data_IF_373755763927
#
_entry.id   IF_373755763927
#
_cell.length_a   1.000
_cell.length_b   1.000
_cell.length_c   1.000
_cell.angle_alpha   90.00
_cell.angle_beta   90.00
_cell.angle_gamma   90.00
#
_symmetry.space_group_name_H-M   'P 1'
#
loop_
_entity.id
_entity.type
_entity.pdbx_description
1 polymer ?
#
# COMPACT_ATOMS: atom_id res chain seq x y z
N UNK A 1 12.78 4.90 -15.76
CA UNK A 1 11.90 4.37 -16.71
C UNK A 1 11.45 5.55 -17.65
N UNK A 2 12.36 5.61 -18.56
CA UNK A 2 12.28 7.28 -19.51
C UNK A 2 11.34 7.07 -20.33
N UNK A 3 10.20 5.93 -20.73
CA UNK A 3 9.64 5.35 -21.58
C UNK A 3 8.86 6.38 -22.28
N UNK A 4 8.45 7.61 -21.55
CA UNK A 4 7.45 8.41 -22.04
C UNK A 4 8.46 10.01 -21.92
N UNK A 5 9.25 9.91 -22.59
CA UNK A 5 10.12 11.16 -22.61
C UNK A 5 9.57 12.33 -22.13
N UNK A 6 10.48 13.57 -21.54
CA UNK A 6 9.85 14.74 -20.80
C UNK A 6 8.68 15.76 -21.64
N UNK A 7 9.03 15.85 -22.71
CA UNK A 7 8.09 15.97 -23.56
C UNK A 7 7.02 15.39 -24.51
N UNK A 8 6.72 14.18 -24.36
CA UNK A 8 5.98 13.78 -25.53
C UNK A 8 4.50 14.13 -25.92
N UNK A 9 4.02 14.24 -26.89
CA UNK A 9 2.89 14.13 -27.42
C UNK A 9 1.94 13.56 -26.67
N UNK A 10 1.19 13.44 -25.85
CA UNK A 10 -0.08 12.65 -25.52
C UNK A 10 -0.70 12.00 -26.85
N UNK A 11 -1.31 12.41 -27.60
CA UNK A 11 -1.50 11.81 -29.05
C UNK A 11 -0.53 10.99 -29.55
N UNK A 12 1.04 11.37 -29.68
CA UNK A 12 1.56 10.18 -30.60
C UNK A 12 1.60 8.72 -29.19
N UNK A 13 1.62 8.88 -27.46
CA UNK A 13 1.24 7.96 -27.20
C UNK A 13 0.24 7.35 -27.12
N UNK A 14 -0.81 8.14 -27.35
CA UNK A 14 -2.11 7.33 -27.24
C UNK A 14 -2.11 6.06 -28.66
N UNK A 15 -1.91 6.89 -29.49
CA UNK A 15 -1.76 6.08 -31.24
C UNK A 15 -0.71 4.96 -31.01
N UNK A 16 0.23 5.25 -30.41
CA UNK A 16 1.52 4.54 -29.99
C UNK A 16 1.01 2.81 -29.61
N UNK A 17 0.22 3.03 -28.37
CA UNK A 17 -0.20 2.08 -27.33
C UNK A 17 -1.34 1.78 -27.67
N UNK A 18 -2.28 2.04 -28.58
CA UNK A 18 -3.91 1.89 -28.73
C UNK A 18 -4.94 2.10 -27.63
N UNK A 19 -4.12 3.74 -26.85
CA UNK A 19 -4.77 3.41 -26.07
C UNK A 19 -5.73 5.60 -25.80
N UNK A 20 -7.23 5.59 -25.31
CA UNK A 20 -7.63 6.64 -25.32
C UNK A 20 -6.57 8.07 -24.63
N UNK A 21 -6.63 9.75 -25.59
CA UNK A 21 -6.07 10.29 -24.95
C UNK A 21 -6.12 10.99 -23.41
N UNK A 22 -7.49 10.32 -23.09
CA UNK A 22 -7.50 10.76 -21.62
C UNK A 22 -6.97 9.68 -20.76
N UNK A 23 -6.76 8.65 -21.33
CA UNK A 23 -6.59 7.67 -20.35
C UNK A 23 -4.65 7.67 -19.92
N UNK A 24 -4.26 8.26 -21.54
CA UNK A 24 -2.68 8.73 -20.85
C UNK A 24 -2.45 9.77 -20.45
N UNK A 25 -3.83 11.10 -19.89
CA UNK A 25 -3.28 12.03 -19.38
C UNK A 25 -3.95 11.81 -17.84
N UNK A 26 -4.69 10.80 -17.55
CA UNK A 26 -4.96 10.29 -16.21
C UNK A 26 -3.84 9.50 -15.73
N UNK A 27 -2.64 8.64 -16.65
CA UNK A 27 -1.72 8.20 -16.57
C UNK A 27 -0.95 9.04 -15.79
N UNK A 28 -0.49 10.00 -16.59
CA UNK A 28 0.97 11.72 -15.88
C UNK A 28 -0.03 12.25 -15.07
N UNK A 29 -0.91 12.63 -14.85
CA UNK A 29 -1.64 13.01 -13.83
C UNK A 29 -1.37 12.33 -12.52
N UNK A 30 -1.48 10.89 -12.41
CA UNK A 30 -1.26 10.04 -11.55
C UNK A 30 0.06 9.42 -11.28
N UNK A 31 0.84 10.09 -12.04
CA UNK A 31 1.85 9.46 -12.49
C UNK A 31 3.28 8.92 -11.13
N UNK A 32 2.90 9.91 -10.01
CA UNK A 32 3.48 9.63 -8.70
C UNK A 32 3.12 8.39 -8.28
N UNK A 33 1.95 8.35 -7.54
CA UNK A 33 0.91 7.04 -7.21
C UNK A 33 1.37 5.82 -7.89
N UNK A 34 1.35 5.64 -8.98
CA UNK A 34 1.36 4.71 -10.02
C UNK A 34 2.76 4.35 -9.85
N UNK A 35 3.69 5.02 -10.16
CA UNK A 35 5.22 4.84 -9.50
C UNK A 35 5.45 4.27 -7.95
N UNK A 36 4.63 5.02 -7.09
CA UNK A 36 4.89 4.74 -5.67
C UNK A 36 4.43 3.15 -5.56
N UNK A 37 3.78 2.93 -5.78
CA UNK A 37 2.43 2.11 -5.90
C UNK A 37 3.51 0.22 -7.07
N UNK A 38 4.40 1.14 -7.84
CA UNK A 38 4.89 0.21 -8.59
C UNK A 38 5.83 -0.60 -7.98
N UNK A 39 6.72 0.07 -7.39
CA UNK A 39 7.70 -0.48 -6.29
C UNK A 39 7.39 -0.69 -5.09
N UNK A 40 6.04 -1.11 -4.43
CA UNK A 40 5.51 -1.35 -4.05
C UNK A 40 5.18 -2.80 -3.63
N UNK A 41 4.65 -3.17 -4.84
CA UNK A 41 3.87 -4.20 -5.78
C UNK A 41 3.91 -4.12 -7.23
N UNK A 42 4.93 -4.70 -7.62
CA UNK A 42 4.52 -4.69 -9.52
C UNK A 42 3.51 -5.23 -10.08
N UNK A 43 3.10 -6.26 -9.34
CA UNK A 43 1.88 -6.62 -9.81
C UNK A 43 0.43 -6.55 -9.54
N UNK A 44 0.69 -5.17 -8.92
CA UNK A 44 -0.85 -4.42 -8.30
C UNK A 44 -1.32 -3.81 -9.77
N UNK A 45 -2.27 -3.86 -9.99
CA UNK A 45 -2.98 -2.85 -10.98
C UNK A 45 -3.76 -1.92 -10.40
N UNK A 46 -4.31 -1.99 -9.00
CA UNK A 46 -4.89 -0.91 -8.53
C UNK A 46 -4.60 -0.95 -6.83
N UNK A 47 -4.06 -0.32 -6.78
CA UNK A 47 -3.99 0.87 -5.15
C UNK A 47 -4.64 0.14 -4.18
N UNK A 48 -4.69 -0.68 -3.15
CA UNK A 48 -5.57 -1.33 -2.27
C UNK A 48 -5.54 -0.66 -0.82
N UNK A 49 -6.54 0.11 -0.86
CA UNK A 49 -6.60 1.10 0.60
C UNK A 49 -6.77 -0.19 1.66
N UNK A 50 -6.06 -0.10 2.68
CA UNK A 50 -6.23 -0.89 3.90
C UNK A 50 -6.99 -0.33 4.83
N UNK A 51 -7.87 -0.39 5.28
CA UNK A 51 -8.56 0.14 6.48
C UNK A 51 -7.95 0.62 7.64
N UNK A 52 -6.81 -0.50 7.62
CA UNK A 52 -6.37 -0.50 9.38
C UNK A 52 -4.63 0.15 8.60
N UNK A 53 -4.49 0.53 7.57
CA UNK A 53 -2.67 0.75 7.21
C UNK A 53 -2.08 1.61 8.29
N UNK A 54 -2.83 2.64 9.05
CA UNK A 54 -2.01 3.33 10.10
C UNK A 54 -1.24 1.99 11.48
N UNK A 55 -2.12 1.02 11.42
CA UNK A 55 -1.98 0.07 12.89
C UNK A 55 -1.03 -0.77 12.50
N UNK A 56 -0.97 -1.03 10.76
CA UNK A 56 -0.35 -1.67 10.30
C UNK A 56 1.23 -1.90 10.13
N UNK A 57 1.55 -0.65 10.19
CA UNK A 57 2.60 0.21 10.00
C UNK A 57 2.52 0.81 11.48
N UNK A 58 2.38 1.01 12.33
CA UNK A 58 3.08 1.23 13.27
C UNK A 58 2.95 0.07 14.36
N UNK A 59 2.59 -1.16 14.09
CA UNK A 59 2.58 -2.80 14.79
C UNK A 59 3.81 -3.06 13.37
N UNK A 60 4.08 -2.86 12.79
CA UNK A 60 5.52 -3.54 11.83
C UNK A 60 6.95 -2.81 12.20
N UNK A 61 6.38 -1.26 12.39
CA UNK A 61 7.55 -0.99 13.28
C UNK A 61 8.32 -1.36 14.97
N UNK A 62 7.01 -1.22 15.47
CA UNK A 62 7.47 -2.27 16.90
C UNK A 62 7.40 -3.68 16.77
N UNK A 63 6.89 -4.21 15.68
CA UNK A 63 7.49 -5.51 15.57
C UNK A 63 9.18 -5.79 15.22
N UNK A 64 9.33 -4.99 14.47
CA UNK A 64 10.73 -4.75 13.96
C UNK A 64 11.72 -4.54 15.11
N UNK A 65 11.39 -3.29 16.35
CA UNK A 65 12.11 -2.95 17.12
C UNK A 65 11.60 -4.19 18.84
N UNK A 66 11.38 -5.19 17.93
CA UNK A 66 10.88 -6.40 19.32
C UNK A 66 11.83 -7.95 18.43
N UNK A 67 12.24 -8.07 17.89
CA UNK A 67 12.37 -8.81 17.22
C UNK A 67 12.95 -10.25 17.44
N UNK A 68 13.44 -9.81 19.05
CA UNK A 68 14.12 -10.53 19.69
C UNK A 68 13.35 -11.85 20.67
N UNK A 69 12.38 -11.29 20.70
CA UNK A 69 11.49 -11.93 21.46
C UNK A 69 10.59 -12.72 20.57
N UNK A 70 9.91 -13.80 21.43
CA UNK A 70 8.83 -14.51 20.90
C UNK A 70 6.98 -14.23 20.89
N UNK A 71 7.03 -13.34 19.74
CA UNK A 71 5.93 -12.55 19.25
C UNK A 71 4.45 -13.31 19.01
N UNK A 72 3.75 -13.64 20.15
CA UNK A 72 2.77 -14.83 19.21
C UNK A 72 1.55 -13.96 18.77
N UNK A 73 0.62 -14.50 17.94
CA UNK A 73 -0.26 -13.70 17.55
C UNK A 73 -1.58 -12.77 18.42
N UNK A 74 -1.73 -13.46 19.81
CA UNK A 74 -2.16 -12.87 20.79
C UNK A 74 -1.51 -10.99 21.10
N UNK A 75 -0.34 -11.45 21.09
CA UNK A 75 0.35 -10.49 21.42
C UNK A 75 0.52 -8.87 20.40
N UNK A 76 0.19 -9.38 19.25
CA UNK A 76 0.01 -8.66 18.13
C UNK A 76 -1.33 -8.20 17.98
N UNK A 77 -2.39 -9.20 18.00
CA UNK A 77 -3.80 -8.58 18.50
C UNK A 77 -3.75 -7.48 19.29
N UNK A 78 -3.07 -7.75 20.39
CA UNK A 78 -3.46 -6.79 21.66
C UNK A 78 -2.77 -5.72 21.17
N UNK A 79 -1.56 -5.79 20.70
CA UNK A 79 -0.85 -4.43 20.22
C UNK A 79 -1.46 -3.62 19.13
N UNK A 80 -2.26 -4.17 18.27
CA UNK A 80 -2.94 -3.81 17.08
C UNK A 80 -3.85 -3.05 17.71
N UNK A 81 -4.61 -3.14 18.87
CA UNK A 81 -5.87 -2.59 19.43
C UNK A 81 -5.27 -1.75 20.03
N UNK A 82 -4.52 -1.67 20.59
CA UNK A 82 -3.29 -0.34 21.83
C UNK A 82 -3.59 0.43 20.41
N UNK A 83 -2.70 0.32 19.00
CA UNK A 83 -2.52 1.30 18.33
C UNK A 83 -3.79 2.21 17.50
N UNK A 84 -4.80 0.91 17.47
CA UNK A 84 -5.77 1.56 16.87
C UNK A 84 -6.71 2.63 17.91
N UNK A 85 -6.66 2.44 19.11
CA UNK A 85 -6.38 3.30 20.44
C UNK A 85 -6.21 4.77 20.15
N UNK A 86 -4.75 4.45 20.02
CA UNK A 86 -3.66 5.95 19.89
C UNK A 86 -4.11 6.69 19.17
N UNK A 87 -4.54 5.62 17.69
CA UNK A 87 -4.72 6.55 16.39
C UNK A 87 -6.42 6.77 16.02
N UNK A 88 -7.13 6.50 17.08
CA UNK A 88 -8.80 7.09 17.20
C UNK A 88 -9.16 6.09 15.86
N UNK A 89 -8.65 4.78 15.46
CA UNK A 89 -8.98 3.99 14.61
C UNK A 89 -10.29 2.98 15.21
N UNK A 90 -11.36 3.30 14.77
CA UNK A 90 -12.36 2.97 15.11
C UNK A 90 -12.90 0.90 14.27
N UNK A 91 -13.77 0.13 15.27
CA UNK A 91 -13.63 -0.77 14.70
C UNK A 91 -12.75 -2.09 14.71
N UNK A 92 -11.20 -2.11 14.99
CA UNK A 92 -10.77 -2.91 14.70
C UNK A 92 -10.49 -3.75 16.00
N UNK A 93 -10.81 -4.75 15.63
CA UNK A 93 -10.94 -6.04 16.36
C UNK A 93 -9.56 -6.97 16.25
N UNK A 94 -8.76 -6.84 15.74
CA UNK A 94 -7.79 -7.63 15.55
C UNK A 94 -7.88 -9.31 15.09
N UNK A 95 -8.61 -9.16 13.97
CA UNK A 95 -9.72 -10.18 13.48
C UNK A 95 -8.57 -11.59 13.03
N UNK A 96 -8.77 -13.33 13.27
CA UNK A 96 -8.00 -13.82 12.57
C UNK A 96 -7.36 -13.27 11.06
N UNK A 97 -8.90 -13.04 10.43
CA UNK A 97 -8.04 -12.80 9.02
C UNK A 97 -7.27 -11.40 8.71
N UNK A 98 -7.38 -10.69 9.51
CA UNK A 98 -6.45 -9.25 9.39
C UNK A 98 -5.15 -10.16 10.17
N UNK A 99 -4.94 -10.67 10.97
CA UNK A 99 -3.44 -11.32 11.53
C UNK A 99 -2.68 -12.27 10.47
N UNK A 100 -3.60 -12.97 9.93
CA UNK A 100 -3.24 -13.74 8.89
C UNK A 100 -2.86 -13.05 7.41
N UNK A 101 -2.92 -11.64 7.57
CA UNK A 101 -2.46 -11.01 6.17
C UNK A 101 -1.56 -10.33 6.74
N UNK A 102 -1.55 -9.46 8.16
CA UNK A 102 0.07 -9.21 8.75
C UNK A 102 1.05 -9.48 8.69
N UNK A 103 0.95 -11.23 8.93
CA UNK A 103 1.59 -11.77 8.91
C UNK A 103 2.67 -11.74 7.28
N UNK A 104 1.78 -11.89 6.33
CA UNK A 104 2.23 -12.06 4.99
C UNK A 104 2.86 -10.60 4.66
N UNK A 105 2.69 -10.05 5.77
CA UNK A 105 3.29 -8.39 5.31
C UNK A 105 4.92 -8.17 5.61
N UNK A 106 4.93 -8.42 7.52
CA UNK A 106 6.34 -9.02 8.26
C UNK A 106 6.97 -10.32 7.51
#
# INVERSE_FOLDING_TARGET
>A
MDILGRNSDTKEIAKKYGLDISTVKKIFQNREVIEEQFYKSPAMKKPRTCKYEIINDGLYTWFQSNNNLIITGDILKEKGKELARIHNVDGFTGSNGWLQKFKTLV
#
